data_IF_167128058528
#
_entry.id   IF_167128058528
#
_cell.length_a   1.000
_cell.length_b   1.000
_cell.length_c   1.000
_cell.angle_alpha   90.00
_cell.angle_beta   90.00
_cell.angle_gamma   90.00
#
_symmetry.space_group_name_H-M   'P 1'
#
loop_
_entity.id
_entity.type
_entity.pdbx_description
1 polymer ?
#
# COMPACT_ATOMS: atom_id res chain seq x y z
N UNK A 1 9.74 24.01 -4.41
CA UNK A 1 9.84 22.95 -3.65
C UNK A 1 8.37 22.17 -3.63
N UNK A 2 8.00 21.46 -3.75
CA UNK A 2 6.08 21.63 -3.36
C UNK A 2 6.17 20.28 -2.10
N UNK A 3 5.45 20.99 -1.47
CA UNK A 3 5.20 20.55 0.06
C UNK A 3 3.84 19.64 -0.35
N UNK A 4 3.59 18.08 -0.35
CA UNK A 4 2.61 17.26 -0.59
C UNK A 4 2.34 16.32 0.42
N UNK A 5 0.87 15.78 0.72
CA UNK A 5 0.62 14.81 1.12
C UNK A 5 0.94 13.24 0.59
N UNK A 6 1.31 12.51 1.12
CA UNK A 6 1.11 11.30 0.77
C UNK A 6 1.01 9.90 1.88
N UNK A 7 -0.57 9.68 1.46
CA UNK A 7 -0.81 8.38 2.44
C UNK A 7 -0.20 7.51 1.96
N UNK A 8 0.30 6.49 2.56
CA UNK A 8 0.89 5.02 2.61
C UNK A 8 -0.24 3.99 3.68
N UNK A 9 -1.09 3.20 2.54
CA UNK A 9 -1.93 2.22 2.55
C UNK A 9 -1.35 1.09 2.63
N UNK A 10 -1.36 0.11 3.94
CA UNK A 10 -0.67 -0.83 4.09
C UNK A 10 0.80 -0.55 4.61
N UNK A 11 1.03 0.90 5.39
CA UNK A 11 2.44 1.19 6.15
C UNK A 11 2.91 0.35 6.73
N UNK A 12 2.66 -0.58 7.44
CA UNK A 12 3.12 -2.00 8.39
C UNK A 12 3.75 -2.90 7.44
N UNK A 13 4.02 -2.44 6.32
CA UNK A 13 4.86 -3.36 5.49
C UNK A 13 6.49 -2.42 5.81
N UNK A 14 7.55 -3.32 5.85
CA UNK A 14 9.17 -2.60 6.44
C UNK A 14 9.73 -2.16 4.86
N UNK A 15 9.29 -3.33 4.13
CA UNK A 15 10.09 -3.38 2.18
C UNK A 15 9.38 -2.18 1.71
N UNK A 16 8.32 -2.53 1.65
CA UNK A 16 7.59 -0.85 0.84
C UNK A 16 8.46 0.25 1.18
N UNK A 17 7.13 0.39 2.73
CA UNK A 17 7.90 1.85 3.64
C UNK A 17 8.96 2.27 3.22
N UNK A 18 10.11 1.40 3.93
CA UNK A 18 11.53 2.15 4.14
C UNK A 18 12.26 2.18 2.79
N UNK A 19 12.06 1.58 1.66
CA UNK A 19 12.29 2.07 0.43
C UNK A 19 11.70 3.30 0.22
N UNK A 20 10.55 3.62 0.22
CA UNK A 20 9.64 5.10 -0.34
C UNK A 20 10.25 6.25 0.65
N UNK A 21 10.39 5.71 1.84
CA UNK A 21 10.78 7.10 2.53
C UNK A 21 12.23 7.06 2.68
N UNK A 22 12.99 6.06 1.95
CA UNK A 22 14.40 5.96 1.92
C UNK A 22 14.26 7.56 0.76
N UNK A 23 13.29 6.89 -0.36
CA UNK A 23 13.67 7.63 -1.95
C UNK A 23 13.16 9.45 -1.15
N UNK A 24 12.26 9.41 -0.94
CA UNK A 24 11.71 10.59 -0.40
C UNK A 24 12.66 11.73 0.22
N UNK A 25 13.19 10.94 1.35
CA UNK A 25 14.26 11.23 1.85
C UNK A 25 15.51 11.96 1.53
N UNK A 26 16.10 11.40 -0.10
CA UNK A 26 16.67 11.33 -0.84
C UNK A 26 16.34 12.45 -2.08
N UNK A 27 14.91 13.28 -1.87
CA UNK A 27 14.40 13.91 -3.13
C UNK A 27 13.92 15.36 -2.48
N UNK A 28 15.25 16.18 -3.44
CA UNK A 28 14.73 18.11 -2.69
C UNK A 28 13.48 18.22 -3.02
N UNK A 29 13.03 17.93 -3.96
CA UNK A 29 11.90 18.64 -4.27
C UNK A 29 10.84 18.53 -3.18
N UNK A 30 11.00 17.56 -2.84
CA UNK A 30 10.09 16.91 -1.95
C UNK A 30 9.94 17.04 -0.04
N UNK A 31 11.19 18.10 0.22
CA UNK A 31 11.30 18.78 1.71
C UNK A 31 10.14 19.72 1.98
N UNK A 32 9.92 19.23 3.05
CA UNK A 32 8.43 19.66 3.55
C UNK A 32 7.36 18.93 3.57
N UNK A 33 7.17 18.08 2.78
CA UNK A 33 6.07 17.08 2.35
C UNK A 33 5.56 16.20 3.38
N UNK A 34 4.09 15.91 3.62
CA UNK A 34 3.61 15.08 5.05
C UNK A 34 3.80 13.91 4.43
N UNK A 35 4.14 12.74 5.31
CA UNK A 35 4.09 10.95 5.39
C UNK A 35 3.18 10.65 6.04
N UNK A 36 1.56 10.19 5.73
CA UNK A 36 1.06 9.91 6.76
C UNK A 36 0.95 8.36 6.54
N UNK A 37 1.74 7.40 7.80
CA UNK A 37 1.87 5.91 7.69
C UNK A 37 0.26 5.40 7.72
N UNK A 38 -0.04 4.24 7.49
CA UNK A 38 -1.61 4.14 7.78
C UNK A 38 -1.79 2.64 7.54
N UNK A 39 -2.24 1.57 8.72
CA UNK A 39 -1.82 0.21 8.85
C UNK A 39 -2.90 -0.26 9.52
N UNK A 40 -3.77 -1.33 9.67
CA UNK A 40 -4.21 -1.64 10.71
C UNK A 40 -3.91 -2.85 11.38
N UNK A 41 -2.87 -2.98 11.37
CA UNK A 41 -1.88 -4.00 12.12
C UNK A 41 -1.00 -2.73 13.54
N UNK A 42 -1.34 -2.28 14.08
CA UNK A 42 -0.82 -1.14 15.21
C UNK A 42 0.42 -1.26 15.25
N UNK A 43 1.06 -2.83 16.09
CA UNK A 43 2.13 -3.45 16.28
C UNK A 43 2.96 -3.05 15.30
N UNK A 44 3.16 -3.24 14.50
CA UNK A 44 3.37 -3.61 12.85
C UNK A 44 3.89 -2.00 12.29
N UNK A 45 2.89 -1.37 12.69
CA UNK A 45 2.67 0.36 11.68
C UNK A 45 3.46 0.81 13.07
N UNK A 46 3.81 0.81 14.17
CA UNK A 46 4.36 1.25 15.34
C UNK A 46 6.12 1.06 14.73
N UNK A 47 6.77 -0.31 14.48
CA UNK A 47 7.78 -0.39 14.26
C UNK A 47 8.55 0.11 13.17
N UNK A 48 7.55 0.14 11.90
CA UNK A 48 8.05 0.29 10.91
C UNK A 48 8.02 1.98 10.80
N UNK A 49 7.24 3.03 11.62
CA UNK A 49 7.06 4.09 11.49
C UNK A 49 8.29 4.71 12.48
N UNK A 50 8.43 4.34 13.49
CA UNK A 50 9.72 4.45 14.76
C UNK A 50 10.97 4.32 13.31
N UNK A 51 11.33 2.87 12.39
CA UNK A 51 12.23 2.92 11.58
C UNK A 51 12.59 3.59 10.99
N UNK A 52 11.15 4.62 10.38
CA UNK A 52 11.12 5.39 9.26
C UNK A 52 11.61 6.74 9.37
N UNK A 53 11.19 7.18 10.85
CA UNK A 53 11.35 8.18 11.48
C UNK A 53 12.30 8.68 11.77
N UNK A 54 13.66 7.37 12.10
CA UNK A 54 15.28 7.69 12.55
C UNK A 54 15.90 7.74 11.17
N UNK A 55 15.48 6.62 10.30
CA UNK A 55 15.90 7.16 9.10
C UNK A 55 15.96 8.76 8.36
N UNK A 56 14.73 9.48 8.73
CA UNK A 56 14.57 10.56 8.19
C UNK A 56 15.30 11.66 9.66
N UNK A 57 15.50 11.35 10.44
CA UNK A 57 16.31 12.24 11.49
C UNK A 57 17.83 11.99 11.44
N UNK A 58 18.33 11.04 10.70
CA UNK A 58 19.76 10.86 10.68
C UNK A 58 20.15 10.91 9.05
N UNK A 59 19.28 11.15 8.06
CA UNK A 59 19.57 11.88 6.70
C UNK A 59 19.04 13.21 6.87
N UNK A 60 18.70 13.77 8.27
CA UNK A 60 17.95 15.15 7.71
C UNK A 60 17.17 15.68 7.10
N UNK A 61 16.90 15.13 6.59
CA UNK A 61 15.16 15.15 5.30
C UNK A 61 14.29 15.68 6.25
N UNK A 62 13.81 16.73 5.82
CA UNK A 62 13.05 18.06 6.28
C UNK A 62 11.33 17.29 5.86
N UNK A 63 10.82 16.11 6.50
CA UNK A 63 9.82 14.92 5.61
C UNK A 63 8.96 15.13 7.65
N UNK A 64 7.77 15.76 7.24
CA UNK A 64 6.96 15.27 8.11
C UNK A 64 5.84 14.09 8.11
N UNK A 65 6.38 13.45 9.63
CA UNK A 65 5.60 12.21 9.47
C UNK A 65 4.72 12.13 10.73
N UNK A 66 3.65 11.42 9.88
CA UNK A 66 2.88 10.67 11.07
C UNK A 66 2.40 9.56 10.72
N UNK A 67 1.69 9.04 11.81
CA UNK A 67 0.74 7.56 11.88
C UNK A 67 -0.69 7.05 12.10
N UNK A 68 -1.62 6.32 12.14
CA UNK A 68 -2.69 6.22 12.22
C UNK A 68 -3.20 4.75 11.56
N UNK A 69 -3.93 4.37 12.36
CA UNK A 69 -5.17 3.10 11.91
C UNK A 69 -6.38 3.71 11.22
N UNK A 70 -6.53 4.63 11.55
CA UNK A 70 -7.59 5.38 10.13
C UNK A 70 -7.64 5.79 8.80
N UNK A 71 -7.91 5.03 8.27
CA UNK A 71 -7.85 5.29 6.73
C UNK A 71 -8.19 6.32 6.35
N UNK A 72 -9.42 6.89 6.37
CA UNK A 72 -9.94 8.01 6.02
C UNK A 72 -9.36 9.05 6.68
N UNK A 73 -8.63 8.88 8.19
CA UNK A 73 -7.75 10.11 8.92
C UNK A 73 -6.53 10.29 7.74
N UNK A 74 -6.10 8.98 7.54
CA UNK A 74 -4.66 9.33 6.48
C UNK A 74 -5.19 10.24 5.09
N UNK A 75 -6.04 9.95 4.70
CA UNK A 75 -6.79 10.12 3.48
C UNK A 75 -6.81 11.83 3.07
N UNK A 76 -7.57 12.32 4.65
CA UNK A 76 -7.46 13.87 4.76
C UNK A 76 -6.40 14.36 3.94
N UNK A 77 -6.55 15.61 3.45
CA UNK A 77 -6.04 16.04 2.31
C UNK A 77 -4.72 15.45 1.80
N UNK A 78 -4.93 14.41 1.60
CA UNK A 78 -3.84 14.18 0.69
C UNK A 78 -3.71 14.31 -0.98
N UNK A 79 -2.88 14.53 -1.37
CA UNK A 79 -2.34 14.64 -3.06
C UNK A 79 -1.84 13.12 -3.66
N UNK A 80 -1.60 12.24 -2.91
CA UNK A 80 -1.02 10.98 -3.20
C UNK A 80 -1.14 10.02 -2.31
N UNK A 81 -1.94 8.75 -2.76
CA UNK A 81 -2.17 7.51 -2.45
C UNK A 81 -1.83 6.53 -2.45
N UNK A 82 -0.90 5.79 -1.56
CA UNK A 82 -0.12 4.41 -2.77
C UNK A 82 -0.27 4.08 -1.14
N UNK A 83 -1.20 2.22 -2.37
CA UNK A 83 -1.36 1.01 -1.55
C UNK A 83 -0.77 0.20 -1.37
N UNK A 84 0.15 -0.31 -0.65
CA UNK A 84 1.00 -1.47 -0.85
C UNK A 84 0.72 -2.65 0.46
N UNK A 85 -0.96 -2.46 0.47
CA UNK A 85 -1.81 -3.04 1.56
C UNK A 85 -1.78 -4.63 1.00
N UNK A 86 -1.22 -5.78 1.57
CA UNK A 86 -1.97 -7.35 1.23
C UNK A 86 -2.68 -7.52 2.09
N UNK A 87 -4.04 -8.00 1.95
CA UNK A 87 -5.22 -8.09 2.55
C UNK A 87 -4.81 -9.66 3.25
N UNK A 88 -4.80 -10.88 2.69
CA UNK A 88 -4.49 -11.78 3.08
C UNK A 88 -3.13 -12.75 3.70
N UNK A 89 -2.42 -11.34 3.45
CA UNK A 89 -1.15 -12.21 3.69
C UNK A 89 -0.55 -13.16 3.00
N UNK A 90 0.86 -13.60 3.44
CA UNK A 90 1.13 -14.61 3.12
C UNK A 90 0.46 -16.24 3.56
N UNK A 91 -0.03 -16.49 4.65
CA UNK A 91 -0.15 -17.17 4.86
C UNK A 91 -1.76 -17.63 4.03
N UNK A 92 -2.38 -16.70 3.78
CA UNK A 92 -3.78 -16.87 2.97
C UNK A 92 -3.35 -17.60 1.61
N UNK A 93 -2.42 -16.90 0.77
CA UNK A 93 -1.62 -17.41 -0.41
C UNK A 93 -0.96 -18.59 -0.15
N UNK A 94 -0.64 -18.88 0.96
CA UNK A 94 -0.29 -20.69 1.01
C UNK A 94 -1.07 -21.73 1.33
N UNK A 95 -2.33 -20.62 2.11
CA UNK A 95 -3.36 -22.08 2.13
C UNK A 95 -4.22 -22.10 0.25
N UNK A 96 -4.25 -21.04 -0.10
CA UNK A 96 -4.69 -21.19 -1.70
C UNK A 96 -4.05 -21.81 -2.40
N UNK A 97 -2.64 -21.89 -2.54
CA UNK A 97 -2.13 -22.60 -3.46
C UNK A 97 -2.14 -24.00 -2.69
N UNK A 98 -2.48 -24.81 -1.91
CA UNK A 98 -2.05 -25.98 -1.21
C UNK A 98 -3.35 -26.28 -1.45
N UNK A 99 -4.73 -25.60 -1.79
CA UNK A 99 -5.95 -26.10 -2.12
C UNK A 99 -5.95 -26.27 -3.71
N UNK A 100 -5.40 -25.33 -4.70
CA UNK A 100 -5.35 -25.65 -6.06
C UNK A 100 -3.94 -26.50 -6.10
N UNK A 101 -3.11 -27.37 -5.59
CA UNK A 101 -2.29 -28.70 -5.07
C UNK A 101 -3.19 -29.70 -5.27
N UNK A 102 -4.00 -29.88 -4.51
CA UNK A 102 -5.21 -30.66 -4.14
C UNK A 102 -6.19 -31.00 -5.09
N UNK A 103 -6.59 -30.15 -6.27
CA UNK A 103 -7.25 -30.09 -6.78
C UNK A 103 -6.43 -29.97 -8.71
N UNK A 104 -5.30 -30.60 -8.63
CA UNK A 104 -4.45 -30.68 -9.57
C UNK A 104 -3.71 -29.55 -10.27
N UNK A 105 -4.18 -28.41 -10.03
CA UNK A 105 -3.53 -27.25 -10.64
C UNK A 105 -2.02 -27.01 -10.03
N UNK A 106 -0.99 -27.09 -11.42
CA UNK A 106 0.19 -27.10 -10.96
C UNK A 106 0.53 -25.78 -11.64
N UNK A 107 0.85 -24.83 -10.35
CA UNK A 107 1.12 -23.72 -10.38
C UNK A 107 2.55 -23.71 -10.70
N UNK A 108 3.26 -23.03 -11.87
CA UNK A 108 4.42 -23.01 -12.69
C UNK A 108 4.57 -21.40 -13.17
N UNK A 109 6.01 -21.25 -12.50
CA UNK A 109 6.22 -19.64 -12.97
C UNK A 109 6.83 -18.92 -11.86
N UNK A 110 7.24 -17.84 -11.86
CA UNK A 110 7.60 -16.75 -10.82
C UNK A 110 6.59 -16.87 -9.59
N UNK A 111 7.38 -16.35 -9.11
CA UNK A 111 6.78 -16.22 -7.34
C UNK A 111 4.92 -14.94 -7.98
N UNK A 112 5.57 -14.13 -9.02
CA UNK A 112 4.73 -12.88 -8.91
C UNK A 112 3.57 -13.46 -9.90
N UNK A 113 3.67 -14.63 -10.83
CA UNK A 113 2.51 -15.02 -12.16
C UNK A 113 1.84 -15.90 -10.58
N UNK A 114 2.70 -16.41 -10.04
CA UNK A 114 1.54 -17.53 -8.43
C UNK A 114 0.69 -16.43 -7.87
N UNK A 115 0.94 -15.19 -7.97
CA UNK A 115 -0.01 -13.90 -6.84
C UNK A 115 -0.87 -13.74 -7.70
N UNK A 116 -1.16 -13.42 -8.74
CA UNK A 116 -1.71 -13.06 -10.00
C UNK A 116 -3.10 -14.02 -10.42
N UNK A 117 -2.64 -15.48 -9.72
CA UNK A 117 -3.32 -16.28 -10.34
C UNK A 117 -4.15 -16.94 -9.07
N UNK A 118 -4.35 -16.65 -7.86
CA UNK A 118 -4.97 -16.82 -7.01
C UNK A 118 -6.51 -16.08 -7.17
N UNK A 119 -7.25 -16.55 -7.98
CA UNK A 119 -8.41 -15.77 -8.15
C UNK A 119 -9.25 -15.53 -6.83
N UNK A 120 -9.19 -16.48 -5.62
CA UNK A 120 -10.34 -16.25 -4.45
C UNK A 120 -9.29 -15.29 -3.43
N UNK A 121 -8.10 -15.49 -3.86
CA UNK A 121 -7.20 -14.43 -3.03
C UNK A 121 -7.05 -13.06 -3.50
N UNK A 122 -7.27 -12.60 -4.39
CA UNK A 122 -8.16 -11.34 -5.20
C UNK A 122 -9.53 -11.26 -5.19
N UNK A 123 -10.47 -11.64 -4.88
CA UNK A 123 -11.63 -11.51 -4.44
C UNK A 123 -11.51 -10.52 -3.03
N UNK A 124 -10.75 -10.53 -2.05
CA UNK A 124 -10.76 -9.96 -1.13
C UNK A 124 -9.50 -8.59 -1.45
N UNK A 125 -8.25 -9.27 -2.11
CA UNK A 125 -8.28 -7.61 -2.45
C UNK A 125 -8.91 -6.79 -3.45
N UNK A 126 -9.42 -6.75 -4.01
CA UNK A 126 -10.22 -5.92 -5.13
C UNK A 126 -11.23 -5.23 -4.02
N UNK A 127 -11.71 -6.08 -2.94
CA UNK A 127 -12.71 -5.35 -2.01
C UNK A 127 -12.00 -4.09 -1.39
N UNK A 128 -10.61 -4.32 -0.70
CA UNK A 128 -9.95 -3.26 -0.25
C UNK A 128 -9.58 -2.04 -1.21
N UNK A 129 -9.15 -2.83 -2.77
CA UNK A 129 -9.38 -1.50 -3.61
C UNK A 129 -10.60 -0.61 -3.56
N UNK A 130 -12.15 -1.76 -3.88
CA UNK A 130 -13.20 -0.33 -4.18
C UNK A 130 -13.19 0.03 -2.97
N UNK A 131 -12.95 -0.43 -1.85
CA UNK A 131 -13.33 0.62 -0.85
C UNK A 131 -12.19 1.67 -0.13
N UNK A 132 -11.25 1.80 -0.77
CA UNK A 132 -9.95 2.80 -0.98
C UNK A 132 -10.30 3.85 -1.97
N UNK A 133 -10.97 3.31 -3.02
CA UNK A 133 -11.12 4.08 -4.25
C UNK A 133 -12.76 5.05 -3.87
N UNK A 134 -13.31 4.56 -3.04
CA UNK A 134 -14.64 5.37 -2.77
C UNK A 134 -14.18 6.27 -1.45
N UNK A 135 -13.06 5.76 -0.75
CA UNK A 135 -12.72 6.64 0.33
C UNK A 135 -11.86 8.13 -0.11
N UNK A 136 -11.49 7.49 -1.42
CA UNK A 136 -10.48 8.33 -1.85
C UNK A 136 -11.23 9.83 -2.63
N UNK A 137 -12.32 9.17 -3.38
CA UNK A 137 -13.53 9.87 -4.03
C UNK A 137 -14.29 10.88 -3.19
N UNK A 138 -14.48 10.52 -2.03
CA UNK A 138 -15.22 11.17 -0.75
C UNK A 138 -14.25 12.04 -0.32
N UNK A 139 -12.71 12.00 0.14
CA UNK A 139 -11.94 12.99 0.90
C UNK A 139 -10.79 13.08 0.26
N UNK A 140 -10.85 12.92 -0.72
CA UNK A 140 -9.45 13.24 -1.49
C UNK A 140 -9.81 13.32 -3.44
N UNK A 141 -10.43 13.54 -3.82
CA UNK A 141 -10.84 12.72 -5.33
C UNK A 141 -10.18 13.75 -6.08
N UNK A 142 -9.05 14.85 -6.16
CA UNK A 142 -8.19 14.88 -6.58
C UNK A 142 -6.77 14.45 -6.68
N UNK A 143 -6.49 13.42 -5.71
CA UNK A 143 -5.35 12.85 -5.35
C UNK A 143 -5.19 11.79 -6.58
N UNK A 144 -4.05 10.96 -6.80
CA UNK A 144 -3.17 10.37 -7.39
C UNK A 144 -3.49 9.38 -6.78
N UNK A 145 -3.94 7.68 -7.27
CA UNK A 145 -4.09 6.55 -6.71
C UNK A 145 -3.19 5.82 -6.86
N UNK A 146 -1.78 5.10 -6.43
CA UNK A 146 -0.86 4.81 -7.02
C UNK A 146 -0.55 3.20 -5.82
N UNK A 147 -1.11 2.35 -7.09
CA UNK A 147 -1.10 0.91 -6.92
C UNK A 147 -0.25 -0.12 -6.45
N UNK A 148 0.36 -0.09 -5.81
CA UNK A 148 1.79 -0.87 -5.54
C UNK A 148 1.55 -2.83 -5.03
N UNK A 149 0.61 -2.99 -4.79
CA UNK A 149 0.28 -4.50 -4.22
C UNK A 149 -0.75 -5.15 -5.28
N UNK A 150 -0.05 -6.10 -5.53
CA UNK A 150 -0.89 -7.27 -6.00
C UNK A 150 -2.14 -7.53 -5.79
N UNK A 151 -3.21 -7.83 -7.15
CA UNK A 151 -2.52 -7.83 -8.35
C UNK A 151 -2.91 -7.02 -9.55
N UNK A 152 -2.07 -5.80 -9.82
CA UNK A 152 -1.92 -4.60 -10.28
C UNK A 152 -2.82 -4.97 -11.77
N UNK A 153 -2.70 -5.59 -12.69
CA UNK A 153 -2.92 -5.95 -13.65
C UNK A 153 -4.78 -5.82 -13.87
N UNK A 154 -4.65 -7.18 -13.18
CA UNK A 154 -6.60 -7.36 -12.69
C UNK A 154 -7.25 -6.41 -12.38
N UNK A 155 -6.59 -5.30 -11.35
CA UNK A 155 -7.27 -3.79 -11.21
C UNK A 155 -7.75 -2.91 -12.15
N UNK A 156 -6.56 -3.04 -13.40
CA UNK A 156 -6.89 -2.24 -14.21
C UNK A 156 -8.20 -3.06 -14.85
N UNK A 157 -8.53 -3.95 -15.26
CA UNK A 157 -9.63 -4.18 -15.99
C UNK A 157 -10.77 -3.92 -15.00
N UNK A 158 -10.70 -4.02 -13.55
CA UNK A 158 -11.90 -3.82 -12.67
C UNK A 158 -12.50 -2.15 -13.02
N UNK A 159 -11.15 -1.59 -12.79
CA UNK A 159 -11.59 0.44 -12.74
C UNK A 159 -12.14 0.63 -14.15
N UNK A 160 -11.35 0.18 -15.27
CA UNK A 160 -11.95 -0.22 -16.86
C UNK A 160 -13.58 -0.47 -17.03
N UNK A 161 -14.23 -1.46 -15.93
CA UNK A 161 -15.74 -1.92 -15.87
C UNK A 161 -16.45 -0.99 -15.18
N UNK A 162 -15.78 -0.53 -14.17
CA UNK A 162 -16.50 0.26 -12.82
C UNK A 162 -16.40 1.72 -13.22
N UNK A 163 -15.86 2.28 -13.80
CA UNK A 163 -15.66 3.83 -14.43
C UNK A 163 -15.49 3.58 -15.58
#
# INVERSE_FOLDING_TARGET
>A
MAEVKISIIGAGSATFSLALVKDLCLTPNLSGSMVSFMDVNKERLDAVYTLCKRYAEETKAKLKLEKTTDRKKSLQDADFVVNTALVVGYSGYREGWNIGFKHGYRFGGSYHIMHDEGFWINFYQFRLFESTVNDILDICPDAWYLKLANPVLALRLADAIFF
#
